data_IF_183660582374
#
_entry.id   IF_183660582374
#
_cell.length_a   1.000
_cell.length_b   1.000
_cell.length_c   1.000
_cell.angle_alpha   90.00
_cell.angle_beta   90.00
_cell.angle_gamma   90.00
#
_symmetry.space_group_name_H-M   'P 1'
#
loop_
_entity.id
_entity.type
_entity.pdbx_description
1 polymer ?
#
# COMPACT_ATOMS: atom_id res chain seq x y z
N UNK A 1 13.53 -7.49 4.85
CA UNK A 1 12.34 -7.22 5.58
C UNK A 1 11.57 -6.09 4.97
N UNK A 2 10.29 -6.26 5.04
CA UNK A 2 9.38 -5.57 3.87
C UNK A 2 8.82 -4.34 4.97
N UNK A 3 9.42 -3.11 5.09
CA UNK A 3 8.75 -2.40 6.17
C UNK A 3 7.47 -1.34 5.51
N UNK A 4 6.17 -1.50 6.27
CA UNK A 4 5.15 -1.41 6.03
C UNK A 4 4.56 -0.04 6.44
N UNK A 5 4.19 0.56 5.57
CA UNK A 5 3.64 2.12 6.05
C UNK A 5 2.35 1.83 6.13
N UNK A 6 1.45 2.71 7.48
CA UNK A 6 0.42 3.07 7.18
C UNK A 6 -0.07 4.27 7.27
N UNK A 7 -1.58 5.13 6.50
CA UNK A 7 -1.76 6.49 6.22
C UNK A 7 -1.65 7.02 7.76
N UNK A 8 -1.03 7.91 7.99
CA UNK A 8 -1.41 8.84 9.04
C UNK A 8 -2.86 9.41 9.44
N UNK A 9 -3.75 9.11 8.58
CA UNK A 9 -4.84 9.67 8.69
C UNK A 9 -6.24 8.61 8.75
N UNK A 10 -5.15 7.43 9.22
CA UNK A 10 -6.41 5.85 9.30
C UNK A 10 -6.42 6.23 10.78
N UNK A 11 -7.53 6.29 11.66
CA UNK A 11 -7.87 5.78 12.98
C UNK A 11 -7.51 4.17 13.18
N UNK A 12 -7.57 3.98 14.36
CA UNK A 12 -7.39 2.28 15.28
C UNK A 12 -8.45 1.60 14.78
N UNK A 13 -9.84 2.18 14.10
CA UNK A 13 -10.87 1.09 14.35
C UNK A 13 -11.17 1.16 12.44
N UNK A 14 -10.47 1.95 11.40
CA UNK A 14 -10.53 1.84 10.32
C UNK A 14 -10.10 0.42 9.34
N UNK A 15 -10.72 0.33 8.16
CA UNK A 15 -10.50 -0.07 6.87
C UNK A 15 -9.16 0.44 6.13
N UNK A 16 -8.08 0.27 6.89
CA UNK A 16 -6.94 1.17 6.13
C UNK A 16 -5.95 0.13 5.38
N UNK A 17 -6.04 0.78 4.26
CA UNK A 17 -4.38 0.10 3.34
C UNK A 17 -2.94 0.21 3.92
N UNK A 18 -2.20 -0.58 3.84
CA UNK A 18 -0.74 -0.55 4.44
C UNK A 18 -0.29 -0.49 3.04
N UNK A 19 0.87 0.25 2.81
CA UNK A 19 1.81 -0.33 1.44
C UNK A 19 2.81 -0.19 1.70
N UNK A 20 3.75 -1.10 1.49
CA UNK A 20 5.38 -0.87 0.73
C UNK A 20 6.21 -1.33 -0.06
N UNK A 21 7.11 -0.63 0.13
CA UNK A 21 7.99 -0.85 -1.39
C UNK A 21 8.99 -1.81 -0.88
N UNK A 22 8.72 -3.11 -1.91
CA UNK A 22 9.85 -4.12 -1.95
C UNK A 22 10.61 -4.16 -3.00
N UNK A 23 12.04 -3.43 -3.52
CA UNK A 23 12.50 -3.51 -4.65
C UNK A 23 11.48 -2.84 -5.96
N UNK A 24 11.04 -3.64 -7.15
CA UNK A 24 10.35 -2.77 -8.28
C UNK A 24 9.45 -3.08 -8.12
N UNK A 25 8.92 -3.43 -6.86
CA UNK A 25 7.32 -3.66 -6.69
C UNK A 25 6.87 -3.06 -5.39
N UNK A 26 5.12 -2.05 -5.61
CA UNK A 26 5.04 -1.33 -4.35
C UNK A 26 3.60 -2.44 -3.78
N UNK A 27 3.70 -3.30 -3.04
CA UNK A 27 2.85 -4.03 -2.36
C UNK A 27 1.53 -3.37 -1.55
N UNK A 28 0.41 -3.27 -1.30
CA UNK A 28 -1.11 -3.19 -1.29
C UNK A 28 -1.43 -4.40 -0.04
N UNK A 29 -1.87 -3.65 0.99
CA UNK A 29 -2.98 -4.83 1.88
C UNK A 29 -4.03 -4.11 2.65
N UNK A 30 -4.91 -4.68 3.24
CA UNK A 30 -5.82 -4.96 4.00
C UNK A 30 -4.85 -4.51 5.69
N UNK A 31 -5.19 -4.08 6.52
CA UNK A 31 -4.28 -3.85 7.85
C UNK A 31 -5.20 -4.92 8.78
N UNK A 32 -6.20 -5.34 8.58
CA UNK A 32 -6.93 -6.50 9.35
C UNK A 32 -7.31 -7.50 8.58
N UNK A 33 -6.91 -7.65 7.14
CA UNK A 33 -6.56 -8.86 6.90
C UNK A 33 -5.00 -8.75 5.87
N UNK A 34 -3.83 -8.97 6.30
CA UNK A 34 -2.79 -8.87 5.84
C UNK A 34 -2.29 -10.00 4.76
N UNK A 35 -3.26 -10.80 4.31
CA UNK A 35 -2.70 -11.84 3.29
C UNK A 35 -4.50 -11.91 2.52
N UNK A 36 -4.36 -11.83 1.47
CA UNK A 36 -3.09 -11.78 0.55
C UNK A 36 -2.77 -10.57 -0.41
N UNK A 37 -1.36 -10.07 -0.12
CA UNK A 37 -0.95 -8.97 -0.48
C UNK A 37 -1.23 -8.67 -2.03
N UNK A 38 -1.75 -7.49 -2.30
CA UNK A 38 -1.76 -7.34 -3.85
C UNK A 38 -0.23 -6.77 -4.22
N UNK A 39 0.65 -7.54 -5.20
CA UNK A 39 1.98 -6.49 -6.14
C UNK A 39 1.65 -5.51 -7.26
N UNK A 40 1.86 -4.61 -6.98
CA UNK A 40 1.84 -3.58 -8.60
C UNK A 40 3.57 -3.45 -8.82
N UNK A 41 3.98 -3.40 -9.92
CA UNK A 41 4.70 -2.69 -10.66
C UNK A 41 5.24 -1.11 -10.21
N UNK A 42 6.83 -0.98 -9.74
CA UNK A 42 6.73 1.03 -8.95
C UNK A 42 6.39 1.47 -10.29
N UNK A 43 6.10 1.45 -11.34
CA UNK A 43 6.16 2.70 -12.64
C UNK A 43 4.80 2.72 -12.90
N UNK A 44 3.60 1.64 -12.57
CA UNK A 44 2.44 1.26 -12.47
C UNK A 44 1.92 2.17 -11.69
N UNK A 45 2.09 1.89 -9.83
CA UNK A 45 1.81 2.53 -9.01
C UNK A 45 2.24 4.25 -9.31
N UNK A 46 3.49 4.51 -9.69
CA UNK A 46 3.67 6.03 -9.33
C UNK A 46 2.98 6.73 -10.39
N UNK A 47 2.07 5.90 -11.75
CA UNK A 47 1.59 6.66 -12.70
C UNK A 47 -0.10 6.62 -11.85
N UNK A 48 -0.67 5.71 -11.17
CA UNK A 48 -1.55 5.93 -10.29
C UNK A 48 -1.81 6.84 -9.42
N UNK A 49 -0.44 7.29 -8.48
CA UNK A 49 -0.34 8.28 -7.91
C UNK A 49 -0.44 9.45 -8.70
N UNK A 50 0.10 9.91 -9.70
CA UNK A 50 0.37 11.15 -10.78
C UNK A 50 -0.97 11.77 -10.85
N UNK A 51 -2.10 10.83 -10.61
CA UNK A 51 -3.40 10.80 -11.81
C UNK A 51 -4.02 11.08 -10.53
N UNK A 52 -4.81 12.54 -10.09
CA UNK A 52 -5.97 12.45 -9.19
C UNK A 52 -6.52 13.79 -9.64
N UNK A 53 -7.50 13.22 -10.60
CA UNK A 53 -8.84 13.34 -11.11
C UNK A 53 -10.00 13.89 -9.99
#
# INVERSE_FOLDING_TARGET
MVLWRKSSRSNSSANCVEVACSGRRVLARDSKNPAPELAFPAEAWRRFLDKQE
#
